data_IF_647667767748
#
_entry.id   IF_647667767748
#
_cell.length_a   1.000
_cell.length_b   1.000
_cell.length_c   1.000
_cell.angle_alpha   90.00
_cell.angle_beta   90.00
_cell.angle_gamma   90.00
#
_symmetry.space_group_name_H-M   'P 1'
#
loop_
_entity.id
_entity.type
_entity.pdbx_description
1 polymer ?
#
# COMPACT_ATOMS: atom_id res chain seq x y z
N UNK A 1 8.79 71.43 -2.07
CA UNK A 1 10.09 71.31 -0.69
C UNK A 1 8.97 70.58 -0.05
N UNK A 2 9.11 68.97 0.23
CA UNK A 2 9.81 68.09 0.11
C UNK A 2 9.07 66.60 0.02
N UNK A 3 9.37 66.07 -1.00
CA UNK A 3 9.14 64.49 -0.96
C UNK A 3 9.96 63.50 -1.96
N UNK A 4 10.78 64.25 -2.73
CA UNK A 4 11.36 63.38 -3.54
C UNK A 4 12.85 63.86 -2.83
N UNK A 5 13.38 64.66 -1.90
CA UNK A 5 14.54 64.80 -1.74
C UNK A 5 14.48 63.80 0.02
N UNK A 6 13.30 63.72 0.78
CA UNK A 6 12.65 62.82 1.43
C UNK A 6 12.63 61.02 1.11
N UNK A 7 13.08 60.87 -0.50
CA UNK A 7 12.75 59.40 -0.59
C UNK A 7 14.31 59.28 -1.44
N UNK A 8 15.23 60.56 -2.08
CA UNK A 8 16.87 60.38 -2.20
C UNK A 8 17.57 60.17 -0.60
N UNK A 9 17.05 60.80 0.15
CA UNK A 9 17.50 60.58 1.61
C UNK A 9 17.06 59.12 2.12
N UNK A 10 15.89 58.35 1.82
CA UNK A 10 15.94 57.00 1.94
C UNK A 10 16.54 55.98 1.10
N UNK A 11 16.52 56.50 -0.17
CA UNK A 11 17.77 55.17 -0.93
C UNK A 11 18.66 55.22 -0.65
N UNK A 12 19.57 56.74 0.17
CA UNK A 12 20.80 56.93 0.53
C UNK A 12 21.40 56.18 1.86
N UNK A 13 20.44 56.00 2.37
CA UNK A 13 20.46 55.26 3.59
C UNK A 13 20.55 53.68 3.49
N UNK A 14 19.77 53.21 2.43
CA UNK A 14 20.13 51.28 2.31
C UNK A 14 21.32 51.56 1.51
N UNK A 15 22.42 51.83 1.08
CA UNK A 15 23.56 52.06 0.47
C UNK A 15 25.20 52.13 0.99
N UNK A 16 24.95 51.45 1.95
CA UNK A 16 26.17 51.52 2.63
C UNK A 16 27.20 50.44 2.64
N UNK A 17 28.32 50.92 2.18
CA UNK A 17 29.54 49.95 1.77
C UNK A 17 30.04 49.38 2.98
N UNK A 18 29.86 47.76 3.63
CA UNK A 18 31.24 47.53 4.35
C UNK A 18 31.59 45.98 3.38
N UNK A 19 32.77 46.16 3.00
CA UNK A 19 34.24 45.19 3.55
C UNK A 19 33.61 44.52 4.02
N UNK A 20 34.27 43.24 3.64
CA UNK A 20 34.79 42.20 5.10
C UNK A 20 34.00 41.69 6.44
N UNK A 21 34.10 40.45 6.29
CA UNK A 21 34.00 39.52 7.45
C UNK A 21 32.63 38.05 7.25
N UNK A 22 32.99 36.94 7.02
CA UNK A 22 33.72 35.95 7.85
C UNK A 22 32.59 35.77 8.66
N UNK A 23 31.83 34.81 8.65
CA UNK A 23 30.93 34.18 9.68
C UNK A 23 31.85 33.38 10.52
N UNK A 24 32.20 33.48 11.38
CA UNK A 24 32.96 32.41 12.80
C UNK A 24 34.16 33.44 12.85
N UNK A 25 33.89 34.42 14.50
CA UNK A 25 34.82 34.86 15.10
C UNK A 25 34.99 34.51 15.94
N UNK A 26 35.98 33.44 15.78
CA UNK A 26 37.11 32.38 16.80
C UNK A 26 38.28 32.52 16.15
N UNK A 27 39.42 32.60 16.66
CA UNK A 27 41.02 33.05 16.37
C UNK A 27 41.30 31.70 15.84
N UNK A 28 41.73 31.33 14.58
CA UNK A 28 42.83 30.19 14.38
C UNK A 28 43.76 30.02 15.34
N UNK A 29 44.04 28.82 15.61
CA UNK A 29 45.14 28.25 16.37
C UNK A 29 46.08 28.52 15.83
N UNK A 30 47.16 28.90 16.38
CA UNK A 30 48.52 29.62 15.76
C UNK A 30 49.45 28.18 15.10
N UNK A 31 49.06 26.91 15.62
CA UNK A 31 49.09 26.06 14.53
C UNK A 31 48.97 25.34 13.18
N UNK A 32 48.04 26.43 12.80
CA UNK A 32 47.44 26.31 11.82
C UNK A 32 47.51 27.14 11.03
N UNK A 33 48.39 28.75 11.04
CA UNK A 33 48.20 29.32 10.11
C UNK A 33 49.53 29.43 8.87
N UNK A 34 50.02 28.26 9.14
CA UNK A 34 51.81 27.74 8.43
C UNK A 34 51.20 27.03 6.97
N UNK A 35 50.37 26.54 7.10
CA UNK A 35 50.00 25.42 5.86
C UNK A 35 49.56 26.09 4.49
N UNK A 36 49.85 27.48 4.55
CA UNK A 36 49.31 28.20 3.07
C UNK A 36 50.25 28.68 2.29
N UNK A 37 52.07 28.05 2.14
CA UNK A 37 53.04 28.51 1.63
C UNK A 37 53.65 27.64 1.23
N UNK A 38 53.70 27.43 0.09
CA UNK A 38 54.53 26.40 -0.96
C UNK A 38 54.85 26.79 -2.52
N UNK A 39 55.27 27.55 -2.58
CA UNK A 39 55.91 27.76 -4.49
C UNK A 39 55.98 26.96 -5.28
N UNK A 40 56.24 26.70 -6.90
CA UNK A 40 56.18 25.52 -7.48
C UNK A 40 57.35 25.07 -7.97
N UNK A 41 57.87 24.34 -8.30
CA UNK A 41 58.83 23.41 -8.88
C UNK A 41 59.10 22.34 -9.36
N UNK A 42 58.99 22.75 -10.74
CA UNK A 42 58.98 21.34 -11.96
C UNK A 42 60.36 21.32 -12.10
N UNK A 43 60.44 19.75 -11.65
CA UNK A 43 61.76 19.00 -12.36
C UNK A 43 61.25 17.02 -12.65
N UNK A 44 61.02 16.89 -13.88
CA UNK A 44 60.93 15.77 -14.45
C UNK A 44 61.88 14.67 -14.16
N UNK A 45 61.62 13.55 -13.55
CA UNK A 45 62.86 12.31 -13.70
C UNK A 45 62.05 11.48 -14.20
N UNK A 46 62.24 10.72 -15.48
CA UNK A 46 61.95 9.59 -16.17
C UNK A 46 62.89 8.83 -15.16
N UNK A 47 62.01 7.68 -14.84
CA UNK A 47 62.45 5.79 -15.06
C UNK A 47 61.30 5.01 -15.84
N UNK A 48 61.51 4.24 -16.70
CA UNK A 48 61.55 3.63 -17.22
C UNK A 48 61.88 2.54 -16.61
N UNK A 49 61.14 1.13 -15.89
CA UNK A 49 61.35 -0.31 -15.76
C UNK A 49 59.83 -0.74 -15.68
N UNK A 50 59.29 -1.34 -16.39
CA UNK A 50 58.01 -2.18 -15.93
C UNK A 50 58.60 -3.34 -15.56
N UNK A 51 58.35 -3.44 -14.05
CA UNK A 51 58.20 -4.70 -13.06
C UNK A 51 56.70 -5.14 -13.13
N UNK A 52 56.47 -6.25 -13.73
CA UNK A 52 55.12 -6.42 -13.82
C UNK A 52 55.41 -6.97 -12.33
N UNK A 53 54.18 -6.77 -11.58
CA UNK A 53 53.39 -7.12 -10.60
C UNK A 53 52.88 -8.70 -10.22
N UNK A 54 53.31 -9.86 -10.06
CA UNK A 54 53.16 -11.04 -9.97
C UNK A 54 51.87 -11.33 -9.50
N UNK A 55 51.03 -9.81 -8.88
CA UNK A 55 49.52 -10.66 -8.72
C UNK A 55 48.83 -10.02 -10.19
N UNK A 56 49.30 -9.91 -11.21
CA UNK A 56 48.48 -9.28 -12.45
C UNK A 56 49.05 -10.21 -13.08
N UNK A 57 47.97 -11.87 -13.13
CA UNK A 57 48.22 -13.23 -14.31
C UNK A 57 47.43 -12.50 -15.65
N UNK A 58 48.12 -13.35 -16.05
CA UNK A 58 47.34 -12.78 -17.85
C UNK A 58 46.97 -14.10 -18.43
N UNK A 59 45.82 -14.02 -18.38
CA UNK A 59 44.63 -14.59 -19.09
C UNK A 59 44.30 -15.76 -18.97
N UNK A 60 43.24 -16.59 -19.00
CA UNK A 60 42.46 -15.89 -20.31
C UNK A 60 40.79 -16.14 -19.86
N UNK A 61 39.98 -15.91 -20.93
CA UNK A 61 38.97 -15.87 -21.17
C UNK A 61 37.87 -15.99 -19.68
N UNK A 62 36.88 -15.18 -19.83
CA UNK A 62 35.44 -15.04 -19.35
C UNK A 62 35.37 -16.07 -17.72
N UNK A 63 34.58 -14.58 -17.16
CA UNK A 63 33.33 -14.81 -16.31
C UNK A 63 34.27 -15.38 -14.56
N UNK A 64 33.53 -13.91 -13.75
CA UNK A 64 33.08 -14.15 -12.50
C UNK A 64 34.04 -12.99 -12.16
N UNK A 65 33.97 -12.03 -10.77
CA UNK A 65 32.60 -12.22 -10.36
C UNK A 65 31.88 -10.86 -10.82
N UNK A 66 30.24 -10.48 -10.41
CA UNK A 66 29.70 -9.87 -11.49
C UNK A 66 29.75 -8.15 -10.09
N UNK A 67 31.04 -7.78 -10.48
CA UNK A 67 31.19 -6.18 -10.11
C UNK A 67 31.19 -5.36 -11.46
N UNK A 68 29.75 -4.99 -11.71
CA UNK A 68 30.10 -3.77 -12.72
C UNK A 68 30.59 -2.61 -12.51
N UNK A 69 31.82 -2.30 -13.33
CA UNK A 69 32.46 -1.39 -13.10
C UNK A 69 31.27 0.15 -13.73
N UNK A 70 31.00 0.85 -12.71
CA UNK A 70 29.52 1.77 -12.71
C UNK A 70 30.42 2.56 -13.72
N UNK A 71 30.15 2.63 -14.85
CA UNK A 71 30.69 4.28 -15.84
C UNK A 71 29.89 5.71 -14.90
N UNK A 72 30.85 5.80 -15.03
CA UNK A 72 31.09 7.54 -13.94
C UNK A 72 30.44 8.51 -14.93
N UNK A 73 29.48 8.39 -14.22
CA UNK A 73 27.89 9.42 -14.63
C UNK A 73 28.43 10.69 -15.68
N UNK A 74 28.38 10.73 -16.68
CA UNK A 74 28.87 11.76 -17.37
C UNK A 74 28.05 12.91 -17.04
N UNK A 75 28.78 14.60 -16.82
CA UNK A 75 28.26 15.45 -15.99
C UNK A 75 27.22 16.25 -17.39
N UNK A 76 26.03 15.50 -17.12
CA UNK A 76 24.74 15.61 -18.29
C UNK A 76 24.07 17.55 -18.24
N UNK A 77 25.27 18.71 -18.25
CA UNK A 77 24.22 19.98 -17.96
C UNK A 77 23.21 20.35 -18.51
N UNK A 78 23.07 20.84 -18.10
CA UNK A 78 21.01 22.01 -18.94
C UNK A 78 21.38 23.00 -19.55
N UNK A 79 20.90 22.97 -20.91
CA UNK A 79 21.54 24.68 -21.45
C UNK A 79 21.11 25.61 -20.48
N UNK A 80 21.51 26.80 -20.64
CA UNK A 80 20.63 27.84 -19.47
C UNK A 80 19.71 28.33 -20.52
N UNK A 81 18.82 28.54 -19.58
CA UNK A 81 16.86 28.89 -19.46
C UNK A 81 16.50 28.07 -19.35
N UNK A 82 16.64 26.55 -19.75
CA UNK A 82 15.58 25.83 -19.47
C UNK A 82 14.80 25.68 -18.42
N UNK A 83 15.16 25.68 -17.22
CA UNK A 83 14.50 25.67 -15.50
C UNK A 83 13.85 27.02 -15.62
N UNK A 84 14.57 28.55 -16.41
CA UNK A 84 13.77 29.61 -16.25
C UNK A 84 12.15 29.44 -17.01
N UNK A 85 12.68 29.12 -18.36
CA UNK A 85 11.65 28.64 -19.21
C UNK A 85 9.75 27.97 -18.33
N UNK A 86 10.55 26.71 -17.77
CA UNK A 86 9.51 26.17 -17.03
C UNK A 86 9.00 26.84 -15.76
N UNK A 87 10.24 27.45 -15.10
CA UNK A 87 9.58 28.37 -13.90
C UNK A 87 8.56 29.42 -14.26
N UNK A 88 8.72 30.05 -15.48
CA UNK A 88 7.85 30.98 -16.60
C UNK A 88 6.74 29.94 -16.78
N UNK A 89 6.33 29.15 -17.34
CA UNK A 89 5.21 28.30 -17.78
C UNK A 89 4.41 28.15 -16.75
N UNK A 90 5.20 27.47 -15.21
CA UNK A 90 4.33 27.19 -14.14
C UNK A 90 3.67 28.11 -13.31
N UNK A 91 4.37 30.06 -13.49
CA UNK A 91 4.03 31.12 -12.93
C UNK A 91 2.61 31.39 -13.69
N UNK A 92 2.60 31.27 -15.50
CA UNK A 92 1.70 31.62 -16.45
C UNK A 92 0.31 30.53 -16.14
N UNK A 93 0.54 29.24 -15.71
CA UNK A 93 -0.49 28.69 -15.25
C UNK A 93 -0.46 28.67 -13.79
N UNK A 94 -0.31 29.27 -12.49
CA UNK A 94 -0.76 29.84 -11.71
C UNK A 94 -1.51 31.03 -11.60
N UNK A 95 -1.52 32.17 -12.56
CA UNK A 95 -2.23 33.10 -13.08
C UNK A 95 -3.18 32.67 -13.77
N UNK A 96 -3.16 31.86 -14.27
CA UNK A 96 -4.61 31.63 -15.45
C UNK A 96 -5.45 31.10 -14.40
N UNK A 97 -5.08 30.09 -13.53
CA UNK A 97 -5.72 29.11 -12.58
C UNK A 97 -6.42 30.27 -11.60
N UNK A 98 -5.37 31.37 -10.85
CA UNK A 98 -6.33 32.15 -9.97
C UNK A 98 -7.46 33.04 -10.66
N UNK A 99 -6.71 33.42 -11.67
CA UNK A 99 -7.92 34.16 -12.80
C UNK A 99 -9.18 33.61 -12.97
N UNK A 100 -9.12 31.74 -12.91
CA UNK A 100 -10.22 31.53 -13.55
C UNK A 100 -10.81 30.86 -11.91
N UNK A 101 -9.83 31.33 -10.70
CA UNK A 101 -10.95 31.53 -9.32
C UNK A 101 -11.14 32.75 -9.10
N UNK A 102 -10.96 33.22 -9.48
CA UNK A 102 -11.84 35.05 -9.36
C UNK A 102 -12.48 34.96 -9.97
N UNK A 103 -12.93 34.72 -11.71
CA UNK A 103 -14.27 34.24 -12.35
C UNK A 103 -15.18 33.94 -11.29
N UNK A 104 -14.69 32.83 -11.15
CA UNK A 104 -15.71 31.66 -10.02
C UNK A 104 -16.34 32.80 -9.17
N UNK A 105 -15.74 33.32 -8.53
CA UNK A 105 -15.86 33.95 -7.44
C UNK A 105 -16.59 35.09 -8.04
N UNK A 106 -16.63 35.49 -8.72
CA UNK A 106 -16.75 36.62 -9.25
C UNK A 106 -18.91 36.01 -9.62
N UNK A 107 -18.51 35.20 -10.33
CA UNK A 107 -19.87 34.84 -10.87
C UNK A 107 -20.49 34.25 -9.74
N UNK A 108 -20.14 33.39 -9.05
CA UNK A 108 -21.06 33.33 -7.43
C UNK A 108 -20.98 34.64 -6.78
N UNK A 109 -20.49 35.20 -6.57
CA UNK A 109 -21.17 36.74 -5.73
C UNK A 109 -21.99 37.64 -6.99
N UNK A 110 -22.16 38.10 -8.37
CA UNK A 110 -22.50 37.96 -9.02
C UNK A 110 -24.50 36.89 -8.79
N UNK A 111 -24.40 35.99 -7.97
CA UNK A 111 -25.01 35.55 -7.82
C UNK A 111 -25.67 34.86 -9.37
N UNK A 112 -24.66 34.14 -10.68
CA UNK A 112 -24.94 33.39 -11.50
C UNK A 112 -24.67 32.20 -11.66
N UNK A 113 -24.27 31.53 -10.67
CA UNK A 113 -24.22 30.29 -10.32
C UNK A 113 -25.31 29.59 -9.55
N UNK A 114 -26.49 30.19 -10.44
CA UNK A 114 -27.78 29.31 -10.65
C UNK A 114 -27.38 28.43 -11.80
N UNK A 115 -26.99 27.17 -11.56
CA UNK A 115 -27.82 25.57 -11.48
C UNK A 115 -29.70 26.29 -11.50
N UNK A 116 -29.92 25.61 -12.82
CA UNK A 116 -31.55 25.96 -12.57
C UNK A 116 -32.19 25.38 -12.06
N UNK A 117 -32.11 24.84 -10.46
CA UNK A 117 -32.84 24.19 -9.32
C UNK A 117 -33.90 25.30 -9.54
N UNK A 118 -33.96 26.51 -9.58
CA UNK A 118 -35.23 27.09 -9.26
C UNK A 118 -36.32 26.63 -10.39
N UNK A 119 -35.85 26.05 -11.99
CA UNK A 119 -36.69 25.17 -12.50
C UNK A 119 -36.83 23.99 -12.24
N UNK A 120 -36.59 23.18 -11.19
CA UNK A 120 -36.98 22.13 -10.32
C UNK A 120 -37.84 21.90 -9.57
N UNK A 121 -37.93 23.44 -8.23
CA UNK A 121 -39.09 24.25 -7.56
C UNK A 121 -40.20 24.82 -8.50
N UNK A 122 -40.40 24.94 -9.78
CA UNK A 122 -41.23 25.15 -10.41
C UNK A 122 -42.72 24.20 -10.36
N UNK A 123 -43.16 24.33 -9.58
CA UNK A 123 -44.45 23.16 -9.82
C UNK A 123 -45.32 23.12 -10.96
N UNK A 124 -44.52 22.16 -11.67
CA UNK A 124 -45.76 22.07 -13.03
C UNK A 124 -47.08 21.84 -12.31
N UNK A 125 -48.46 22.34 -13.56
CA UNK A 125 -49.63 21.93 -13.77
C UNK A 125 -49.90 20.19 -14.03
N UNK A 126 -50.65 19.62 -12.67
CA UNK A 126 -50.58 18.27 -12.98
C UNK A 126 -51.37 18.37 -14.29
N UNK A 127 -50.83 17.14 -15.09
CA UNK A 127 -51.47 16.66 -16.46
C UNK A 127 -52.88 16.31 -16.31
N UNK A 128 -53.60 16.38 -17.37
CA UNK A 128 -55.19 16.16 -17.48
C UNK A 128 -55.70 14.42 -16.79
N UNK A 129 -54.33 13.88 -17.40
CA UNK A 129 -55.02 12.53 -16.97
C UNK A 129 -53.45 12.04 -16.29
N UNK A 130 -53.60 11.22 -15.27
CA UNK A 130 -52.31 10.78 -14.34
C UNK A 130 -51.89 9.47 -15.05
N UNK A 131 -50.92 9.33 -15.12
CA UNK A 131 -49.92 8.39 -16.24
C UNK A 131 -50.15 7.01 -16.01
N UNK A 132 -50.65 6.43 -14.71
CA UNK A 132 -50.93 5.33 -14.65
C UNK A 132 -52.51 4.89 -14.97
N UNK A 133 -53.84 5.84 -15.46
CA UNK A 133 -55.01 5.68 -15.52
C UNK A 133 -54.91 6.11 -17.37
N UNK A 134 -54.02 6.94 -17.68
CA UNK A 134 -53.64 7.01 -19.52
C UNK A 134 -54.10 5.70 -20.25
N UNK A 135 -53.70 4.42 -19.89
CA UNK A 135 -53.53 3.51 -20.75
C UNK A 135 -55.46 2.61 -20.48
N UNK A 136 -56.15 3.51 -19.97
CA UNK A 136 -57.35 3.66 -19.69
C UNK A 136 -58.63 4.42 -20.91
N UNK A 137 -58.01 5.61 -21.08
CA UNK A 137 -58.25 6.53 -21.94
C UNK A 137 -58.00 6.70 -23.33
N UNK A 138 -58.95 6.44 -24.25
CA UNK A 138 -58.67 6.74 -25.51
C UNK A 138 -57.47 8.34 -25.96
N UNK A 139 -56.72 8.59 -26.73
CA UNK A 139 -56.29 9.30 -27.02
C UNK A 139 -56.52 10.58 -26.92
N UNK A 140 -56.77 11.56 -26.03
CA UNK A 140 -57.34 12.83 -26.25
C UNK A 140 -58.49 13.06 -25.07
N UNK A 141 -58.89 11.99 -24.49
CA UNK A 141 -59.51 11.99 -23.54
C UNK A 141 -58.96 12.16 -21.86
N UNK A 142 -59.78 12.93 -21.25
CA UNK A 142 -59.50 13.08 -19.54
C UNK A 142 -60.90 12.76 -18.80
N UNK A 143 -60.75 13.10 -17.70
CA UNK A 143 -61.44 12.85 -16.60
C UNK A 143 -62.78 13.72 -16.61
N UNK A 144 -62.64 14.62 -17.43
CA UNK A 144 -64.18 15.41 -17.58
C UNK A 144 -65.16 15.23 -18.12
N UNK A 145 -65.13 13.76 -19.36
CA UNK A 145 -65.57 13.46 -20.19
C UNK A 145 -66.31 11.58 -20.41
N UNK A 146 -66.94 12.32 -18.91
CA UNK A 146 -67.67 11.01 -17.98
C UNK A 146 -69.15 11.46 -18.53
N UNK A 147 -69.68 11.08 -19.66
CA UNK A 147 -70.83 10.92 -20.20
C UNK A 147 -71.76 9.57 -19.70
N UNK A 148 -72.73 9.39 -19.50
CA UNK A 148 -73.50 8.24 -19.09
C UNK A 148 -72.88 6.93 -20.39
N UNK A 149 -73.38 7.93 -21.20
CA UNK A 149 -73.14 6.65 -22.53
C UNK A 149 -71.60 6.39 -23.08
N UNK A 150 -70.62 7.30 -22.89
CA UNK A 150 -69.24 7.44 -23.24
C UNK A 150 -68.38 6.35 -22.02
N UNK A 151 -68.66 6.57 -20.56
CA UNK A 151 -68.40 5.47 -19.64
C UNK A 151 -68.60 3.98 -20.14
N UNK A 152 -69.95 3.95 -20.45
CA UNK A 152 -69.95 2.45 -20.89
C UNK A 152 -69.55 1.99 -21.61
N UNK A 153 -69.12 2.18 -22.70
CA UNK A 153 -67.93 2.74 -23.89
C UNK A 153 -66.82 2.19 -23.45
N UNK A 154 -66.03 2.74 -22.56
CA UNK A 154 -64.95 2.83 -22.10
C UNK A 154 -64.83 1.28 -21.09
N UNK A 155 -65.82 1.32 -20.05
CA UNK A 155 -65.75 -0.03 -19.15
C UNK A 155 -66.04 -1.20 -20.07
N UNK A 156 -66.62 -1.00 -21.33
CA UNK A 156 -67.15 -2.16 -22.50
C UNK A 156 -65.32 -2.49 -22.90
N UNK A 157 -64.28 -1.33 -23.25
CA UNK A 157 -62.87 -1.69 -23.93
C UNK A 157 -62.27 -2.07 -22.88
N UNK A 158 -62.15 -1.79 -21.14
CA UNK A 158 -61.07 -1.82 -20.34
C UNK A 158 -61.59 -2.99 -19.40
N UNK A 159 -62.54 -3.57 -19.54
CA UNK A 159 -62.97 -4.64 -18.95
C UNK A 159 -63.88 -5.89 -19.53
N UNK A 160 -63.64 -5.96 -21.37
CA UNK A 160 -63.61 -6.89 -21.96
C UNK A 160 -63.26 -8.13 -22.15
N UNK A 161 -63.31 -8.90 -22.63
CA UNK A 161 -62.80 -9.88 -23.06
C UNK A 161 -60.87 -10.19 -23.11
N UNK A 162 -60.62 -9.43 -23.77
CA UNK A 162 -59.10 -8.34 -24.11
C UNK A 162 -58.82 -7.05 -23.85
N UNK A 163 -59.70 -6.86 -22.20
CA UNK A 163 -59.40 -5.60 -21.81
C UNK A 163 -58.08 -5.51 -20.63
N UNK A 164 -57.60 -4.41 -20.12
CA UNK A 164 -56.87 -4.39 -19.59
C UNK A 164 -56.81 -4.95 -18.31
N UNK A 165 -58.10 -4.66 -17.84
CA UNK A 165 -58.60 -5.10 -16.23
C UNK A 165 -59.16 -6.36 -16.14
N UNK A 166 -59.07 -7.04 -15.24
CA UNK A 166 -59.53 -8.46 -15.27
C UNK A 166 -59.77 -8.82 -13.81
N UNK A 167 -60.83 -9.74 -13.19
CA UNK A 167 -60.77 -10.60 -12.56
C UNK A 167 -59.75 -11.44 -11.35
N UNK A 168 -58.74 -11.38 -12.50
CA UNK A 168 -57.45 -12.15 -12.01
C UNK A 168 -56.33 -11.08 -11.39
N UNK A 169 -56.16 -11.51 -9.93
CA UNK A 169 -55.47 -10.63 -9.02
C UNK A 169 -53.81 -11.31 -9.28
N UNK A 170 -52.81 -10.17 -10.09
CA UNK A 170 -51.41 -10.67 -9.72
C UNK A 170 -50.53 -10.52 -8.33
N UNK A 171 -50.24 -11.11 -8.20
CA UNK A 171 -48.71 -11.29 -6.86
C UNK A 171 -47.26 -11.09 -7.51
N UNK A 172 -46.76 -10.16 -6.50
CA UNK A 172 -45.88 -9.49 -7.12
C UNK A 172 -44.80 -10.43 -6.95
N UNK A 173 -43.77 -10.49 -7.70
CA UNK A 173 -42.66 -10.90 -7.89
C UNK A 173 -41.57 -11.21 -6.72
N UNK A 174 -41.93 -12.56 -6.17
CA UNK A 174 -41.14 -12.58 -4.77
C UNK A 174 -39.26 -11.92 -4.99
N UNK A 175 -39.04 -10.77 -4.34
CA UNK A 175 -37.41 -10.67 -4.34
C UNK A 175 -36.65 -11.56 -2.79
N UNK A 176 -35.63 -12.02 -2.97
CA UNK A 176 -34.85 -12.51 -2.04
C UNK A 176 -34.66 -11.22 -1.56
N UNK A 177 -34.79 -11.59 -0.20
CA UNK A 177 -34.21 -10.70 1.02
C UNK A 177 -32.84 -10.12 1.17
N UNK A 178 -32.42 -8.78 1.32
CA UNK A 178 -30.68 -8.75 1.20
C UNK A 178 -29.94 -9.03 1.77
N UNK A 179 -30.63 -9.67 2.74
CA UNK A 179 -29.74 -10.15 3.86
C UNK A 179 -29.05 -11.42 3.57
N UNK A 180 -29.88 -12.52 2.96
CA UNK A 180 -29.97 -14.00 2.56
C UNK A 180 -28.48 -13.70 2.35
N UNK A 181 -27.76 -12.80 1.74
CA UNK A 181 -26.50 -12.63 0.91
C UNK A 181 -25.02 -12.67 1.96
N UNK A 182 -25.78 -12.24 3.29
CA UNK A 182 -24.90 -12.14 4.69
C UNK A 182 -24.92 -13.45 5.33
N UNK A 183 -24.53 -14.19 4.76
CA UNK A 183 -24.47 -15.42 5.24
C UNK A 183 -23.24 -15.71 6.44
N UNK A 184 -23.70 -16.02 7.60
CA UNK A 184 -22.89 -16.21 8.66
C UNK A 184 -21.57 -17.32 8.91
N UNK A 185 -20.80 -17.26 9.08
CA UNK A 185 -19.62 -18.55 9.65
C UNK A 185 -20.13 -19.75 9.96
N UNK A 186 -19.51 -20.83 9.30
CA UNK A 186 -19.90 -22.28 10.19
C UNK A 186 -19.48 -22.05 11.25
N UNK A 187 -20.80 -22.27 12.41
CA UNK A 187 -20.78 -22.28 13.63
C UNK A 187 -19.55 -23.39 14.17
N UNK A 188 -18.31 -22.99 15.12
CA UNK A 188 -17.65 -23.83 15.20
C UNK A 188 -18.29 -25.10 16.18
N UNK A 189 -17.95 -26.39 16.04
CA UNK A 189 -18.26 -27.54 16.67
C UNK A 189 -17.27 -27.93 17.90
N UNK A 190 -17.61 -27.57 19.03
CA UNK A 190 -17.35 -27.56 20.77
C UNK A 190 -17.33 -29.15 20.48
N UNK A 191 -16.43 -30.08 21.23
CA UNK A 191 -16.41 -30.87 21.64
C UNK A 191 -16.44 -31.22 23.39
N UNK A 192 -16.83 -31.88 24.10
CA UNK A 192 -16.71 -32.04 25.49
C UNK A 192 -15.77 -32.32 26.16
N UNK A 193 -15.58 -32.13 27.37
CA UNK A 193 -13.80 -32.68 27.56
C UNK A 193 -13.71 -34.27 27.48
N UNK A 194 -14.71 -35.13 27.57
CA UNK A 194 -14.82 -36.63 27.61
C UNK A 194 -14.24 -36.84 25.67
N UNK A 195 -14.96 -36.38 24.86
CA UNK A 195 -14.93 -36.43 23.20
C UNK A 195 -13.29 -36.20 22.87
N UNK A 196 -12.87 -34.75 23.60
CA UNK A 196 -11.73 -34.68 23.57
C UNK A 196 -10.38 -35.55 23.80
N UNK A 197 -10.53 -36.06 25.07
CA UNK A 197 -9.99 -36.95 25.73
C UNK A 197 -9.84 -38.40 25.08
N UNK A 198 -11.15 -38.72 24.41
CA UNK A 198 -11.49 -39.88 23.58
C UNK A 198 -10.35 -39.91 22.21
N UNK A 199 -11.03 -38.65 21.45
CA UNK A 199 -10.22 -38.35 20.61
C UNK A 199 -8.97 -38.16 20.50
N UNK A 200 -7.55 -37.54 21.32
CA UNK A 200 -6.64 -37.57 21.75
C UNK A 200 -5.85 -39.12 21.88
N UNK A 201 -6.67 -39.58 22.91
CA UNK A 201 -6.49 -41.11 22.92
C UNK A 201 -6.30 -42.09 21.96
N UNK A 202 -7.49 -41.79 20.44
CA UNK A 202 -7.43 -42.31 19.87
C UNK A 202 -5.94 -42.29 18.86
N UNK A 203 -5.77 -40.93 18.61
CA UNK A 203 -4.97 -40.39 17.69
C UNK A 203 -3.35 -41.16 18.16
N UNK A 204 -2.99 -40.66 19.39
CA UNK A 204 -1.77 -41.22 20.14
C UNK A 204 -2.02 -42.78 19.69
N UNK A 205 -3.09 -43.77 19.95
CA UNK A 205 -2.79 -45.08 19.66
C UNK A 205 -2.56 -45.37 18.52
N UNK A 206 -3.36 -44.65 17.27
CA UNK A 206 -3.09 -44.86 15.82
C UNK A 206 -1.59 -44.28 15.82
N UNK A 207 -0.81 -42.79 16.30
CA UNK A 207 0.44 -42.74 16.07
C UNK A 207 1.68 -44.31 16.10
N UNK A 208 1.27 -44.15 17.75
CA UNK A 208 2.01 -45.37 18.29
C UNK A 208 1.81 -47.13 17.23
N UNK A 209 1.11 -47.43 16.90
CA UNK A 209 0.85 -48.43 16.25
C UNK A 209 1.31 -48.13 14.82
N UNK A 210 1.22 -47.05 14.02
CA UNK A 210 2.31 -46.51 13.00
C UNK A 210 3.44 -46.84 12.77
N UNK A 211 3.83 -45.97 14.26
CA UNK A 211 5.57 -46.11 14.61
C UNK A 211 5.88 -47.67 14.89
N UNK A 212 5.25 -48.11 15.88
CA UNK A 212 5.31 -49.92 15.63
C UNK A 212 5.26 -50.78 14.31
N UNK A 213 4.63 -49.96 13.16
CA UNK A 213 4.29 -50.94 11.62
C UNK A 213 5.59 -50.62 11.61
N UNK A 214 6.10 -49.07 11.02
CA UNK A 214 7.52 -48.92 10.59
C UNK A 214 8.59 -49.26 11.31
N UNK A 215 8.56 -49.86 12.74
CA UNK A 215 9.72 -50.19 13.28
C UNK A 215 10.11 -52.16 12.96
N UNK A 216 8.73 -52.60 12.77
CA UNK A 216 8.47 -53.90 12.37
C UNK A 216 8.68 -53.98 11.04
N UNK A 217 8.57 -53.51 10.10
CA UNK A 217 8.94 -53.17 8.65
C UNK A 217 10.50 -52.76 8.58
N UNK A 218 10.70 -52.23 9.31
CA UNK A 218 12.91 -52.27 9.68
C UNK A 218 12.67 -50.69 8.69
N UNK A 219 11.72 -50.17 8.39
CA UNK A 219 11.71 -48.54 7.60
C UNK A 219 12.18 -47.16 8.69
N UNK A 220 12.05 -47.77 10.19
CA UNK A 220 11.91 -46.70 11.34
C UNK A 220 13.33 -47.87 11.79
N UNK A 221 14.75 -47.37 12.43
CA UNK A 221 15.13 -48.12 13.85
C UNK A 221 14.47 -47.82 14.98
N UNK A 222 14.98 -48.96 16.06
CA UNK A 222 14.41 -48.79 17.51
C UNK A 222 14.98 -47.47 17.75
N UNK A 223 14.04 -46.66 18.84
CA UNK A 223 14.29 -45.55 18.99
C UNK A 223 15.34 -45.72 20.81
N UNK A 224 16.76 -45.27 20.44
CA UNK A 224 17.86 -45.35 21.49
C UNK A 224 17.18 -44.91 22.69
N UNK A 225 17.47 -45.39 24.08
CA UNK A 225 17.29 -45.87 25.07
C UNK A 225 17.61 -44.18 25.87
N UNK A 226 16.46 -43.21 26.64
CA UNK A 226 16.65 -41.86 26.93
C UNK A 226 17.56 -41.48 27.90
N UNK A 227 18.62 -40.75 28.12
CA UNK A 227 19.30 -40.97 29.07
C UNK A 227 19.56 -39.71 29.70
N UNK A 228 19.13 -39.91 31.45
CA UNK A 228 19.31 -38.68 32.10
C UNK A 228 20.71 -38.58 32.98
N UNK A 229 21.43 -37.65 33.43
CA UNK A 229 22.08 -37.67 34.64
C UNK A 229 21.71 -38.14 35.74
N UNK A 230 20.68 -38.16 36.33
CA UNK A 230 20.04 -39.08 37.34
C UNK A 230 20.17 -40.63 36.89
N UNK A 231 20.43 -40.81 35.99
CA UNK A 231 19.62 -42.57 35.02
C UNK A 231 21.14 -42.89 34.56
N UNK A 232 21.90 -41.90 34.68
CA UNK A 232 23.99 -42.41 33.58
C UNK A 232 24.36 -43.75 34.03
N UNK A 233 24.65 -43.68 35.42
CA UNK A 233 24.99 -44.68 36.30
C UNK A 233 24.26 -45.81 36.03
N UNK A 234 22.45 -45.73 35.90
CA UNK A 234 22.09 -47.05 35.78
C UNK A 234 22.08 -48.06 34.30
N UNK A 235 22.22 -46.62 33.32
CA UNK A 235 21.94 -47.29 31.91
C UNK A 235 23.64 -47.53 31.08
N UNK A 236 24.65 -46.23 31.50
CA UNK A 236 25.83 -46.41 30.99
C UNK A 236 27.00 -46.59 31.81
N UNK A 237 26.83 -47.47 33.02
CA UNK A 237 27.19 -47.55 34.55
C UNK A 237 28.55 -48.60 34.17
N UNK A 238 28.73 -49.28 32.93
CA UNK A 238 30.14 -49.81 32.66
C UNK A 238 30.95 -48.86 31.55
N UNK A 239 30.14 -48.60 31.05
CA UNK A 239 31.21 -47.18 30.01
C UNK A 239 31.47 -45.58 30.85
N UNK A 240 30.66 -45.84 31.79
CA UNK A 240 30.94 -44.25 32.72
C UNK A 240 32.02 -45.09 33.87
N UNK A 241 32.25 -45.99 34.46
CA UNK A 241 33.43 -46.39 34.91
C UNK A 241 34.78 -46.34 34.29
N UNK A 242 34.58 -46.80 33.11
CA UNK A 242 35.65 -46.35 31.94
C UNK A 242 36.74 -44.96 32.29
N UNK A 243 35.39 -43.87 31.45
CA UNK A 243 35.56 -42.13 31.25
C UNK A 243 34.72 -41.82 31.72
N UNK A 244 34.43 -41.34 33.19
CA UNK A 244 32.92 -40.66 33.63
C UNK A 244 32.69 -39.08 32.80
N UNK A 245 34.09 -38.47 32.52
CA UNK A 245 33.67 -37.06 31.99
C UNK A 245 33.38 -36.95 30.73
N UNK A 246 33.53 -38.12 30.13
CA UNK A 246 33.36 -38.37 28.26
C UNK A 246 31.71 -38.97 28.14
N UNK A 247 31.35 -39.98 28.97
CA UNK A 247 30.21 -40.35 29.39
C UNK A 247 29.07 -39.33 29.48
N UNK A 248 29.36 -38.36 30.73
CA UNK A 248 28.47 -37.35 31.10
C UNK A 248 28.32 -36.20 30.16
N UNK A 249 29.24 -35.75 29.08
CA UNK A 249 29.47 -35.09 28.13
C UNK A 249 28.47 -35.24 27.07
N UNK A 250 28.53 -36.91 26.61
CA UNK A 250 27.60 -37.21 25.85
C UNK A 250 26.55 -37.01 26.11
N UNK A 251 25.52 -37.23 27.13
CA UNK A 251 24.65 -37.06 27.86
C UNK A 251 24.10 -35.69 27.74
N UNK A 252 24.95 -35.05 28.48
CA UNK A 252 24.61 -33.54 28.38
C UNK A 252 24.50 -32.91 27.02
N UNK A 253 25.14 -33.52 25.67
CA UNK A 253 25.48 -33.32 24.45
C UNK A 253 23.49 -33.93 24.14
N UNK A 254 23.29 -35.25 24.45
CA UNK A 254 21.68 -35.74 23.85
C UNK A 254 20.60 -34.74 24.66
N UNK A 255 20.58 -34.49 25.70
CA UNK A 255 20.20 -33.61 26.32
C UNK A 255 20.02 -32.27 26.12
N UNK A 256 20.82 -31.28 25.43
CA UNK A 256 20.87 -30.41 24.91
C UNK A 256 19.89 -30.30 23.55
N UNK A 257 20.50 -31.69 22.86
CA UNK A 257 19.41 -31.73 21.36
C UNK A 257 18.28 -31.96 21.69
N UNK A 258 18.14 -32.81 22.83
CA UNK A 258 16.40 -33.12 22.75
C UNK A 258 15.41 -32.02 23.62
N UNK A 259 16.64 -30.77 23.96
CA UNK A 259 16.05 -29.28 24.43
C UNK A 259 15.91 -28.41 22.93
N UNK A 260 16.83 -28.72 22.39
CA UNK A 260 16.79 -27.98 20.90
C UNK A 260 15.50 -28.31 19.80
N UNK A 261 15.31 -30.05 19.77
CA UNK A 261 14.59 -30.30 19.01
C UNK A 261 13.09 -30.11 19.81
N UNK A 262 12.42 -29.77 21.03
CA UNK A 262 11.45 -29.65 21.44
C UNK A 262 10.86 -27.92 21.25
N UNK A 263 11.89 -27.38 21.72
CA UNK A 263 12.14 -25.94 21.80
C UNK A 263 12.05 -25.27 19.92
#
# INVERSE_FOLDING_TARGET
MDKLAALKARVAAAVGSTSTNRGLAVELHPALSDLGSSKPLYEQKKRTESRSNPYLEAAPASLGPTGKERPTRSLQFNPKGKYIQQGNALRRQAALEAMKARIAEQTRKAGIDEIPSEKNFVVEAPPDVEWFDESYFPEGRNYSHFSDSEFTQLIERVCGSDGLISDLIQHPIPIEPPQDKLIPDAKPLYMTRQEQKKLRRQRRMAAMKESQAKQRLGLEPTPKPKVKLSSLMRVLGNEAIQDPTAVEARVHKEIAERHQQHT
#
